data_IF_511839400406
#
_entry.id   IF_511839400406
#
_cell.length_a   1.000
_cell.length_b   1.000
_cell.length_c   1.000
_cell.angle_alpha   90.00
_cell.angle_beta   90.00
_cell.angle_gamma   90.00
#
_symmetry.space_group_name_H-M   'P 1'
#
loop_
_entity.id
_entity.type
_entity.pdbx_description
1 polymer ?
#
# COMPACT_ATOMS: atom_id res chain seq x y z
N UNK A 1 34.09 -4.52 27.12
CA UNK A 1 33.62 -3.16 26.71
C UNK A 1 33.62 -2.56 25.45
N UNK A 2 34.01 -3.82 24.20
CA UNK A 2 34.73 -3.44 23.17
C UNK A 2 33.68 -3.91 22.14
N UNK A 3 32.58 -4.12 21.99
CA UNK A 3 31.91 -4.77 20.40
C UNK A 3 30.76 -3.79 20.45
N UNK A 4 30.69 -2.90 20.52
CA UNK A 4 29.23 -2.58 20.31
C UNK A 4 29.54 -1.50 19.65
N UNK A 5 28.81 -1.22 18.45
CA UNK A 5 28.73 -0.07 17.22
C UNK A 5 27.20 0.23 17.20
N UNK A 6 27.47 1.53 17.48
CA UNK A 6 26.45 2.22 16.88
C UNK A 6 26.18 3.21 15.96
N UNK A 7 25.12 2.68 14.79
CA UNK A 7 24.70 3.15 13.71
C UNK A 7 23.36 3.51 13.53
N UNK A 8 23.10 4.98 13.19
CA UNK A 8 22.17 6.04 13.26
C UNK A 8 21.87 5.95 11.33
N UNK A 9 21.05 4.46 10.95
CA UNK A 9 20.43 4.80 9.66
C UNK A 9 19.10 4.17 10.05
N UNK A 10 18.43 4.14 8.68
CA UNK A 10 17.65 3.24 8.43
C UNK A 10 17.72 1.81 8.15
N UNK A 11 17.17 0.65 9.03
CA UNK A 11 17.39 -0.18 8.94
C UNK A 11 17.28 -1.10 7.48
N UNK A 12 16.79 -0.75 6.50
CA UNK A 12 16.58 -1.28 5.92
C UNK A 12 17.81 -0.59 4.40
N UNK A 13 17.83 0.62 4.75
CA UNK A 13 19.34 0.96 4.27
C UNK A 13 20.54 0.24 4.29
N UNK A 14 20.82 -0.07 6.03
CA UNK A 14 21.63 -0.83 6.76
C UNK A 14 21.71 -1.98 5.99
N UNK A 15 20.90 -2.83 5.74
CA UNK A 15 20.65 -4.27 5.69
C UNK A 15 21.20 -4.31 4.29
N UNK A 16 21.56 -3.74 3.95
CA UNK A 16 21.30 -3.42 1.66
C UNK A 16 23.33 -3.09 1.58
N UNK A 17 23.77 -2.96 3.06
CA UNK A 17 25.59 -2.21 2.83
C UNK A 17 26.41 -3.66 2.73
N UNK A 18 25.52 -4.84 2.87
CA UNK A 18 26.51 -6.01 2.51
C UNK A 18 27.06 -6.82 3.76
N UNK A 19 26.94 -5.98 4.82
CA UNK A 19 27.29 -6.61 5.84
C UNK A 19 26.80 -8.23 6.40
N UNK A 20 27.49 -9.20 7.20
CA UNK A 20 26.18 -10.27 6.85
C UNK A 20 26.32 -10.72 9.01
N UNK A 21 25.22 -11.17 9.29
CA UNK A 21 25.16 -11.67 10.87
C UNK A 21 24.87 -12.89 11.08
N UNK A 22 25.16 -13.59 11.97
CA UNK A 22 24.89 -14.80 12.42
C UNK A 22 23.44 -14.76 13.10
N UNK A 23 23.32 -13.36 14.01
CA UNK A 23 21.86 -13.22 14.60
C UNK A 23 21.35 -11.59 14.29
N UNK A 24 20.13 -11.42 13.47
CA UNK A 24 19.67 -10.20 13.55
C UNK A 24 18.22 -9.63 14.26
N UNK A 25 18.12 -8.72 15.60
CA UNK A 25 17.43 -9.29 16.50
C UNK A 25 16.51 -7.36 16.28
N UNK A 26 15.36 -7.73 15.58
CA UNK A 26 14.65 -6.60 14.94
C UNK A 26 13.56 -6.56 16.36
N UNK A 27 14.18 -5.45 16.93
CA UNK A 27 13.44 -4.96 18.16
C UNK A 27 12.52 -3.81 17.39
N UNK A 28 11.77 -4.39 16.54
CA UNK A 28 11.02 -2.92 15.68
C UNK A 28 9.48 -3.08 16.45
N UNK A 29 9.02 -1.66 16.56
CA UNK A 29 7.17 -1.38 16.73
C UNK A 29 6.67 -2.47 15.51
N UNK A 30 5.22 -2.45 16.64
CA UNK A 30 4.03 -3.34 15.41
C UNK A 30 3.34 -2.49 14.45
N UNK A 31 3.04 -3.56 13.23
CA UNK A 31 2.56 -2.61 12.09
C UNK A 31 1.84 -1.81 12.07
N UNK A 32 1.59 -0.57 13.19
CA UNK A 32 -0.08 -0.13 13.53
C UNK A 32 0.40 1.18 12.41
N UNK A 33 1.69 1.13 11.79
CA UNK A 33 1.10 2.25 10.83
C UNK A 33 2.38 1.84 9.14
N UNK A 34 1.86 2.25 8.27
CA UNK A 34 2.68 2.31 6.94
C UNK A 34 4.68 2.67 7.06
N UNK A 35 4.83 3.12 7.82
CA UNK A 35 6.07 3.45 7.89
C UNK A 35 6.63 1.71 8.73
N UNK A 36 6.03 1.90 10.14
CA UNK A 36 6.31 0.25 10.91
C UNK A 36 5.92 -0.94 9.96
N UNK A 37 4.85 -0.51 9.04
CA UNK A 37 4.51 -2.00 7.93
C UNK A 37 5.48 -2.45 7.31
N UNK A 38 6.15 -1.71 6.84
CA UNK A 38 7.38 -2.02 5.71
C UNK A 38 8.45 -2.81 6.97
N UNK A 39 8.64 -2.98 7.79
CA UNK A 39 9.75 -3.48 8.26
C UNK A 39 8.99 -5.10 8.70
N UNK A 40 7.74 -5.63 7.89
CA UNK A 40 6.92 -6.63 7.93
C UNK A 40 6.46 -7.32 6.86
N UNK A 41 7.57 -6.67 5.74
CA UNK A 41 6.98 -7.14 4.41
C UNK A 41 7.84 -8.24 3.98
N UNK A 42 7.79 -8.85 2.38
CA UNK A 42 8.89 -9.88 2.02
C UNK A 42 10.33 -9.01 1.81
N UNK A 43 9.76 -8.22 1.37
CA UNK A 43 11.10 -7.05 0.55
C UNK A 43 11.89 -7.03 2.09
N UNK A 44 11.82 -6.82 3.06
CA UNK A 44 12.66 -6.41 4.44
C UNK A 44 12.74 -8.18 4.66
N UNK A 45 12.55 -9.07 4.75
CA UNK A 45 12.74 -10.82 5.25
C UNK A 45 13.97 -10.86 4.12
N UNK A 46 13.39 -10.07 2.92
CA UNK A 46 14.71 -10.63 1.64
C UNK A 46 15.75 -9.99 2.07
N UNK A 47 15.70 -8.64 2.52
CA UNK A 47 16.48 -7.66 2.78
C UNK A 47 17.49 -8.72 4.11
N UNK A 48 16.74 -9.06 5.11
CA UNK A 48 17.30 -9.40 6.22
C UNK A 48 17.81 -10.79 5.67
N UNK A 49 17.69 -11.85 5.43
CA UNK A 49 18.28 -13.23 4.80
C UNK A 49 19.36 -12.98 3.69
N UNK A 50 19.65 -11.94 2.90
CA UNK A 50 20.65 -11.40 2.52
C UNK A 50 21.40 -11.07 3.18
N UNK A 51 21.47 -10.56 3.99
CA UNK A 51 22.07 -9.96 5.29
C UNK A 51 22.29 -10.98 6.71
N UNK A 52 22.50 -11.83 6.45
CA UNK A 52 22.59 -13.49 7.36
C UNK A 52 23.15 -14.48 6.73
N UNK A 53 24.38 -15.02 7.60
CA UNK A 53 25.00 -16.34 6.96
C UNK A 53 24.19 -17.13 6.96
N UNK A 54 24.95 -18.58 6.73
CA UNK A 54 24.11 -19.51 6.27
C UNK A 54 24.33 -20.32 8.14
N UNK A 55 22.91 -20.71 8.66
CA UNK A 55 22.92 -21.06 9.34
C UNK A 55 21.80 -19.84 10.69
N UNK A 56 22.39 -18.60 10.20
CA UNK A 56 21.64 -17.33 10.94
C UNK A 56 20.42 -16.94 11.09
N UNK A 57 20.04 -16.69 12.45
CA UNK A 57 18.44 -16.48 12.48
C UNK A 57 18.26 -15.31 12.40
N UNK A 58 17.21 -14.67 11.78
CA UNK A 58 16.27 -13.60 12.08
C UNK A 58 15.53 -13.81 13.33
N UNK A 59 15.28 -12.75 14.53
CA UNK A 59 14.37 -12.59 15.52
C UNK A 59 13.86 -11.54 15.48
N UNK A 60 12.03 -11.70 15.67
CA UNK A 60 11.26 -10.17 15.99
C UNK A 60 10.29 -10.87 16.96
N UNK A 61 9.92 -9.29 17.76
CA UNK A 61 8.57 -9.38 18.29
C UNK A 61 7.44 -9.06 17.70
N UNK A 62 6.50 -9.73 17.73
CA UNK A 62 4.93 -9.60 17.28
C UNK A 62 3.89 -9.72 18.93
N UNK A 63 3.43 -7.93 18.90
CA UNK A 63 2.23 -8.51 19.65
C UNK A 63 1.17 -9.34 19.23
N UNK A 64 0.97 -10.15 20.56
CA UNK A 64 -0.29 -11.11 20.12
C UNK A 64 -0.96 -11.21 21.41
N UNK A 65 -1.89 -12.72 21.89
CA UNK A 65 -2.83 -12.30 22.92
C UNK A 65 -2.14 -13.94 23.60
N UNK A 66 -2.02 -14.20 24.63
CA UNK A 66 -1.76 -14.88 25.43
C UNK A 66 -2.63 -16.21 25.59
N UNK A 67 -3.68 -16.01 25.21
CA UNK A 67 -4.80 -17.19 25.61
C UNK A 67 -5.69 -17.28 24.30
N UNK A 68 -6.19 -16.19 23.63
CA UNK A 68 -6.91 -16.19 22.69
C UNK A 68 -6.90 -15.29 21.37
N UNK A 69 -6.49 -16.38 20.43
CA UNK A 69 -6.01 -15.47 19.01
C UNK A 69 -7.39 -14.82 18.26
N UNK A 70 -7.50 -13.28 18.27
CA UNK A 70 -8.61 -12.88 17.81
C UNK A 70 -8.44 -13.12 16.26
N UNK A 71 -9.79 -13.09 14.95
CA UNK A 71 -9.56 -13.20 13.75
C UNK A 71 -7.98 -11.80 13.24
N UNK A 72 -8.37 -11.01 13.57
CA UNK A 72 -7.20 -9.74 12.91
C UNK A 72 -5.78 -10.43 13.51
N UNK A 73 -5.63 -11.04 14.61
CA UNK A 73 -4.16 -11.34 15.40
C UNK A 73 -3.35 -12.45 14.80
N UNK A 74 -4.61 -13.53 14.37
CA UNK A 74 -4.39 -14.57 13.82
C UNK A 74 -4.47 -14.12 12.01
N UNK A 75 -4.67 -13.41 11.57
CA UNK A 75 -4.43 -13.22 10.20
C UNK A 75 -3.13 -12.20 9.77
N UNK A 76 -3.09 -11.45 10.82
CA UNK A 76 -1.98 -10.69 10.80
C UNK A 76 -0.52 -11.56 11.53
N UNK A 77 -0.14 -12.26 12.02
CA UNK A 77 0.75 -13.63 12.12
C UNK A 77 0.73 -14.57 11.12
N UNK A 78 -0.23 -14.78 10.28
CA UNK A 78 -0.52 -15.61 9.26
C UNK A 78 -0.04 -14.81 7.77
N UNK A 79 0.26 -13.61 7.83
CA UNK A 79 0.29 -12.53 6.43
C UNK A 79 2.22 -12.80 6.71
N UNK A 80 2.22 -12.13 8.40
CA UNK A 80 3.95 -12.43 8.36
C UNK A 80 5.08 -13.31 8.27
N UNK A 81 4.26 -14.17 8.88
CA UNK A 81 4.64 -15.93 8.24
C UNK A 81 5.10 -16.05 7.13
N UNK A 82 3.60 -15.90 6.05
CA UNK A 82 3.67 -15.92 4.57
C UNK A 82 5.23 -14.95 4.14
N UNK A 83 5.08 -14.29 4.46
CA UNK A 83 6.02 -12.72 4.15
C UNK A 83 8.05 -13.63 4.67
N UNK A 84 7.73 -13.96 5.87
CA UNK A 84 8.94 -14.18 6.04
C UNK A 84 9.41 -15.73 5.57
N UNK A 85 8.46 -16.62 5.28
CA UNK A 85 8.72 -17.66 4.75
C UNK A 85 9.09 -17.82 2.96
N UNK A 86 8.87 -16.95 2.53
CA UNK A 86 9.51 -17.02 0.92
C UNK A 86 10.72 -16.17 1.26
N UNK A 87 11.79 -16.07 1.81
CA UNK A 87 12.68 -15.49 2.22
C UNK A 87 13.73 -16.82 3.26
N UNK A 88 13.09 -16.98 4.11
CA UNK A 88 13.31 -17.87 5.32
C UNK A 88 12.18 -18.93 5.55
N UNK A 89 12.47 -19.95 5.05
CA UNK A 89 11.31 -21.09 4.62
C UNK A 89 11.17 -21.82 6.11
N UNK A 90 11.75 -21.71 7.22
CA UNK A 90 11.78 -22.51 8.72
C UNK A 90 11.36 -20.91 9.57
N UNK A 91 9.90 -20.88 9.73
CA UNK A 91 9.49 -19.63 10.64
C UNK A 91 8.39 -20.69 12.04
N UNK A 92 9.30 -20.13 13.45
CA UNK A 92 8.94 -20.76 14.37
C UNK A 92 7.90 -19.44 15.17
N UNK A 93 7.05 -19.23 15.09
CA UNK A 93 6.39 -18.41 16.09
C UNK A 93 6.04 -19.11 17.82
N UNK A 94 7.20 -18.42 18.80
CA UNK A 94 6.67 -18.95 20.27
C UNK A 94 5.81 -18.17 20.61
N UNK A 95 4.02 -19.25 21.08
CA UNK A 95 3.16 -18.07 21.53
C UNK A 95 2.75 -17.47 22.97
N UNK A 96 2.98 -16.31 23.19
CA UNK A 96 2.67 -15.78 24.94
C UNK A 96 1.93 -14.22 24.82
N UNK A 97 2.19 -13.26 25.36
CA UNK A 97 1.59 -12.34 25.42
C UNK A 97 2.43 -11.33 24.39
N UNK A 98 3.71 -11.37 23.90
CA UNK A 98 4.32 -10.91 22.67
C UNK A 98 4.78 -12.03 22.59
N UNK A 99 4.20 -12.37 21.11
CA UNK A 99 4.65 -13.49 20.31
C UNK A 99 6.45 -13.75 19.59
N UNK A 100 6.99 -14.44 19.89
CA UNK A 100 8.21 -14.56 19.60
C UNK A 100 8.61 -15.24 18.30
N UNK A 101 9.26 -14.39 17.25
CA UNK A 101 8.91 -15.17 15.94
C UNK A 101 10.59 -15.62 15.69
N UNK A 102 11.08 -16.50 15.31
CA UNK A 102 11.89 -17.11 14.78
C UNK A 102 12.18 -17.41 13.34
N UNK A 103 13.37 -16.78 12.66
CA UNK A 103 13.00 -17.39 10.88
C UNK A 103 14.66 -17.36 10.18
N UNK A 104 15.00 -18.44 10.37
CA UNK A 104 16.44 -19.04 9.26
C UNK A 104 15.64 -20.02 7.74
N UNK A 105 16.95 -19.88 7.39
CA UNK A 105 17.56 -20.83 6.01
C UNK A 105 17.29 -22.48 6.41
N UNK A 106 17.56 -22.44 7.68
CA UNK A 106 17.55 -23.95 8.14
C UNK A 106 16.56 -24.33 9.37
N UNK A 107 16.55 -25.56 9.15
CA UNK A 107 15.55 -26.09 10.43
C UNK A 107 16.10 -25.29 11.82
N UNK A 108 14.73 -24.73 12.72
CA UNK A 108 14.91 -24.12 13.94
C UNK A 108 14.67 -25.41 14.67
N UNK A 109 15.68 -25.92 15.83
CA UNK A 109 15.40 -26.84 16.88
C UNK A 109 14.24 -26.33 17.31
N UNK A 110 13.43 -27.09 17.76
CA UNK A 110 12.02 -27.83 18.42
C UNK A 110 12.45 -28.55 20.05
N UNK A 111 13.36 -28.88 20.06
CA UNK A 111 14.26 -30.03 21.28
C UNK A 111 14.27 -29.12 22.57
N UNK A 112 13.64 -29.08 23.34
CA UNK A 112 13.44 -28.22 24.32
C UNK A 112 15.19 -29.02 25.54
N UNK A 113 15.21 -30.37 25.22
CA UNK A 113 16.46 -30.45 25.90
C UNK A 113 17.83 -30.35 25.04
N UNK A 114 18.02 -29.93 23.57
CA UNK A 114 19.21 -29.54 22.69
C UNK A 114 18.92 -27.85 23.31
N UNK A 115 18.27 -26.96 23.39
CA UNK A 115 18.16 -25.84 23.90
C UNK A 115 18.55 -25.58 25.70
N UNK A 116 18.18 -26.61 26.41
CA UNK A 116 18.15 -26.41 27.28
C UNK A 116 19.87 -27.17 28.02
N UNK A 117 21.01 -27.88 26.96
CA UNK A 117 21.90 -28.38 27.27
C UNK A 117 22.72 -27.36 26.89
N UNK A 118 22.54 -26.47 25.27
CA UNK A 118 22.80 -25.19 25.23
C UNK A 118 23.15 -24.19 25.95
N UNK A 119 21.99 -23.96 26.78
CA UNK A 119 21.91 -23.02 27.89
C UNK A 119 22.75 -22.75 29.01
N UNK A 120 22.92 -24.22 29.69
CA UNK A 120 24.16 -24.64 30.43
C UNK A 120 25.20 -24.83 29.91
N UNK A 121 25.39 -25.14 29.05
CA UNK A 121 27.05 -25.64 28.45
C UNK A 121 27.11 -23.78 28.32
N UNK A 122 26.80 -22.81 27.92
CA UNK A 122 27.20 -21.35 27.66
C UNK A 122 27.22 -20.55 28.95
N UNK A 123 26.56 -21.08 30.27
CA UNK A 123 26.54 -20.60 31.66
C UNK A 123 25.72 -19.90 31.43
N UNK A 124 24.45 -19.35 31.01
CA UNK A 124 23.64 -18.44 30.70
C UNK A 124 22.97 -18.10 31.75
N UNK A 125 22.73 -16.92 32.63
CA UNK A 125 22.23 -16.34 33.60
C UNK A 125 20.81 -15.76 32.81
N UNK A 126 19.58 -16.51 33.28
CA UNK A 126 18.08 -15.73 32.93
C UNK A 126 17.71 -15.18 34.14
N UNK A 127 16.65 -14.24 34.23
CA UNK A 127 15.67 -14.15 35.27
C UNK A 127 14.67 -14.82 35.04
N UNK A 128 13.96 -14.72 33.82
CA UNK A 128 12.92 -15.29 33.47
C UNK A 128 12.95 -16.26 32.48
N UNK A 129 13.77 -16.75 31.17
CA UNK A 129 14.34 -17.47 30.26
C UNK A 129 15.21 -18.91 31.29
N UNK A 130 14.67 -19.84 31.75
CA UNK A 130 15.86 -21.11 32.12
C UNK A 130 15.21 -22.14 31.44
N UNK A 131 16.02 -23.47 31.49
CA UNK A 131 15.37 -24.82 31.20
C UNK A 131 14.14 -25.12 30.89
N UNK A 132 13.68 -25.00 32.10
CA UNK A 132 12.11 -25.45 32.33
C UNK A 132 11.46 -24.29 31.89
N UNK A 133 11.58 -23.02 31.72
CA UNK A 133 10.67 -22.63 31.20
C UNK A 133 10.94 -22.54 29.65
N UNK A 134 11.96 -22.91 29.05
CA UNK A 134 11.49 -23.17 27.55
C UNK A 134 11.47 -24.67 27.48
N UNK A 135 11.10 -25.63 27.79
CA UNK A 135 10.37 -27.01 28.18
C UNK A 135 9.01 -26.31 28.17
N UNK A 136 8.56 -25.89 29.25
CA UNK A 136 7.55 -25.19 29.48
C UNK A 136 6.69 -24.60 27.87
N UNK A 137 7.89 -23.31 26.80
CA UNK A 137 7.30 -23.01 25.93
C UNK A 137 7.32 -23.99 25.33
N UNK A 138 7.85 -24.92 24.66
CA UNK A 138 8.28 -25.93 23.48
C UNK A 138 6.78 -26.91 23.69
N UNK A 139 6.56 -27.44 24.81
CA UNK A 139 5.88 -27.94 24.84
C UNK A 139 4.51 -28.07 25.25
N UNK A 140 4.32 -26.75 25.51
CA UNK A 140 2.46 -26.13 25.90
C UNK A 140 1.80 -26.27 25.00
N UNK A 141 0.36 -26.89 24.95
CA UNK A 141 -0.43 -27.09 23.78
C UNK A 141 -0.44 -25.93 22.87
N UNK A 142 -0.38 -24.76 23.66
CA UNK A 142 -0.71 -23.21 23.15
C UNK A 142 0.91 -23.16 21.63
N UNK A 143 1.84 -23.92 21.30
CA UNK A 143 2.12 -23.89 20.50
C UNK A 143 1.72 -24.92 19.42
N UNK A 144 0.79 -25.58 19.16
CA UNK A 144 0.79 -26.74 18.53
C UNK A 144 -0.75 -26.11 17.83
N UNK A 145 -1.83 -25.25 18.73
CA UNK A 145 -2.83 -24.71 18.76
C UNK A 145 -2.52 -23.41 17.82
N UNK A 146 -1.14 -22.53 18.00
CA UNK A 146 -0.98 -21.33 17.39
C UNK A 146 -0.55 -21.83 15.93
N UNK A 147 -0.37 -22.90 15.72
CA UNK A 147 0.73 -23.17 14.33
C UNK A 147 -0.52 -24.22 13.91
N UNK A 148 -1.31 -24.90 14.23
CA UNK A 148 -2.51 -25.65 13.67
C UNK A 148 -3.62 -24.16 13.11
N UNK A 149 -4.21 -23.04 13.66
CA UNK A 149 -4.85 -22.25 13.42
C UNK A 149 -4.21 -21.44 11.94
N UNK A 150 -2.65 -21.32 12.44
CA UNK A 150 -1.85 -20.51 11.47
C UNK A 150 -1.93 -21.20 10.18
N UNK A 151 -2.15 -22.45 9.59
CA UNK A 151 -1.94 -23.45 8.83
C UNK A 151 -3.09 -23.50 7.91
N UNK A 152 -4.66 -23.12 8.64
CA UNK A 152 -6.26 -23.16 8.50
C UNK A 152 -5.93 -21.70 7.73
N UNK A 153 -4.92 -20.17 7.73
CA UNK A 153 -5.29 -19.33 7.44
C UNK A 153 -4.45 -18.81 6.13
N UNK A 154 -5.49 -18.68 5.07
CA UNK A 154 -5.12 -18.52 3.83
C UNK A 154 -4.82 -17.26 3.81
N UNK A 155 -3.80 -16.74 3.96
CA UNK A 155 -3.47 -15.12 4.27
C UNK A 155 -2.55 -14.69 3.03
N UNK A 156 -3.36 -13.67 2.57
CA UNK A 156 -2.33 -13.04 1.44
C UNK A 156 -0.65 -12.56 2.32
N UNK A 157 0.69 -12.77 1.96
CA UNK A 157 1.58 -11.86 2.51
C UNK A 157 1.66 -10.48 2.07
N UNK A 158 2.53 -10.11 2.94
CA UNK A 158 2.57 -8.48 3.55
C UNK A 158 3.74 -8.36 2.62
N UNK A 159 3.77 -7.25 0.93
CA UNK A 159 4.78 -6.64 0.46
C UNK A 159 4.58 -4.82 0.65
N UNK A 160 5.48 -4.67 0.28
CA UNK A 160 5.76 -2.89 -0.46
C UNK A 160 4.28 -2.77 -0.97
N UNK A 161 4.09 -3.24 -2.32
CA UNK A 161 3.04 -2.73 -2.79
C UNK A 161 1.41 -3.35 -2.01
N UNK A 162 1.54 -4.25 -1.17
CA UNK A 162 -0.02 -4.48 -0.51
C UNK A 162 0.34 -4.62 0.81
N UNK A 163 0.44 -3.71 1.58
CA UNK A 163 0.62 -3.63 2.87
C UNK A 163 -0.92 -4.30 3.93
N UNK A 164 -0.83 -5.19 3.41
CA UNK A 164 -1.86 -5.72 4.18
C UNK A 164 -2.06 -5.38 6.13
N UNK A 165 -0.79 -6.18 6.31
CA UNK A 165 -0.51 -5.83 7.87
C UNK A 165 -0.67 -4.99 8.62
N UNK A 166 -0.96 -3.76 7.77
CA UNK A 166 -1.52 -2.25 8.66
C UNK A 166 -2.95 -2.47 8.67
N UNK A 167 -3.65 -3.04 8.07
CA UNK A 167 -5.32 -3.04 7.77
C UNK A 167 -5.65 -4.39 9.01
N UNK A 168 -4.80 -5.24 9.23
CA UNK A 168 -5.09 -6.03 10.43
C UNK A 168 -5.04 -5.50 11.25
N UNK A 169 -3.73 -4.73 11.72
CA UNK A 169 -3.43 -3.79 12.83
C UNK A 169 -4.39 -3.11 12.81
N UNK A 170 -5.28 -2.40 12.16
CA UNK A 170 -6.35 -1.26 12.04
C UNK A 170 -7.38 -1.97 12.71
N UNK A 171 -8.17 -2.91 12.50
CA UNK A 171 -9.02 -3.89 12.12
C UNK A 171 -8.93 -4.04 13.84
N UNK A 172 -7.46 -4.41 14.44
CA UNK A 172 -6.99 -5.18 15.19
C UNK A 172 -7.52 -3.81 16.85
N UNK A 173 -6.85 -2.68 16.40
CA UNK A 173 -7.33 -1.65 17.08
C UNK A 173 -8.71 -1.10 17.28
N UNK A 174 -9.42 -0.82 16.19
CA UNK A 174 -10.91 -0.75 16.18
C UNK A 174 -11.31 -1.58 16.99
N UNK A 175 -11.29 -3.12 16.72
CA UNK A 175 -11.81 -4.04 17.71
C UNK A 175 -11.86 -3.54 18.95
N UNK A 176 -11.37 -3.00 19.66
CA UNK A 176 -11.13 -2.37 20.94
C UNK A 176 -12.51 -1.82 21.38
N UNK A 177 -13.18 -1.00 20.03
CA UNK A 177 -14.11 0.30 20.86
C UNK A 177 -15.15 -0.20 20.12
N UNK A 178 -15.04 -1.39 18.84
CA UNK A 178 -16.14 -1.90 17.78
C UNK A 178 -15.88 -3.59 18.28
N UNK A 179 -16.47 -4.52 19.17
CA UNK A 179 -16.09 -5.61 19.43
C UNK A 179 -16.58 -6.08 18.34
N UNK A 180 -17.33 -6.40 17.60
CA UNK A 180 -17.66 -7.27 16.00
C UNK A 180 -16.70 -7.41 15.28
N UNK A 181 -15.76 -6.50 14.83
CA UNK A 181 -14.61 -6.43 14.03
C UNK A 181 -13.76 -7.53 14.89
N UNK A 182 -13.71 -8.26 16.03
CA UNK A 182 -12.33 -9.01 16.39
C UNK A 182 -13.00 -10.13 15.89
N UNK A 183 -14.28 -10.43 15.25
CA UNK A 183 -14.88 -11.81 15.23
C UNK A 183 -14.75 -12.26 13.89
N UNK A 184 -14.99 -10.95 12.82
CA UNK A 184 -14.92 -11.15 11.39
C UNK A 184 -13.99 -12.18 11.20
N UNK A 185 -14.48 -13.34 10.90
CA UNK A 185 -13.69 -14.32 10.06
C UNK A 185 -13.74 -13.95 8.76
N UNK A 186 -12.45 -14.08 8.25
CA UNK A 186 -12.01 -14.01 6.84
C UNK A 186 -11.44 -12.75 6.23
N UNK A 187 -11.13 -12.50 5.22
CA UNK A 187 -11.08 -11.04 4.87
C UNK A 187 -12.47 -10.79 4.21
N UNK A 188 -13.45 -10.13 4.78
CA UNK A 188 -14.77 -10.04 3.97
C UNK A 188 -14.40 -8.96 3.13
N UNK A 189 -13.70 -7.85 3.68
CA UNK A 189 -13.53 -6.66 2.05
C UNK A 189 -12.56 -7.26 1.00
N UNK A 190 -11.52 -8.50 1.24
CA UNK A 190 -11.06 -9.27 0.05
C UNK A 190 -12.84 -9.98 -0.57
N UNK A 191 -13.35 -10.03 0.05
CA UNK A 191 -14.01 -11.27 -0.42
C UNK A 191 -14.88 -10.54 -1.49
N UNK A 192 -15.72 -9.38 -1.14
CA UNK A 192 -16.62 -8.36 -1.49
C UNK A 192 -16.18 -7.64 -2.69
N UNK A 193 -14.44 -7.54 -2.68
CA UNK A 193 -13.80 -6.84 -3.21
C UNK A 193 -14.08 -6.94 -5.11
N UNK A 194 -14.43 -8.23 -5.62
CA UNK A 194 -14.65 -8.53 -7.33
C UNK A 194 -16.00 -7.99 -7.38
N UNK A 195 -17.04 -8.07 -6.25
CA UNK A 195 -18.42 -7.89 -7.15
C UNK A 195 -18.54 -6.44 -6.58
N UNK A 196 -17.97 -5.56 -5.59
CA UNK A 196 -18.10 -3.90 -5.34
C UNK A 196 -17.09 -3.25 -6.58
N UNK A 197 -15.55 -4.29 -7.38
CA UNK A 197 -15.11 -3.56 -7.91
C UNK A 197 -16.11 -3.42 -9.32
N UNK A 198 -16.98 -4.95 -9.55
CA UNK A 198 -17.76 -4.75 -10.98
C UNK A 198 -18.98 -3.78 -10.92
N UNK A 199 -19.08 -3.67 -9.45
CA UNK A 199 -20.80 -2.46 -9.72
C UNK A 199 -19.82 -1.14 -9.38
N UNK A 200 -19.01 -0.99 -9.71
CA UNK A 200 -17.96 0.45 -9.55
C UNK A 200 -18.06 0.23 -11.24
N UNK A 201 -17.46 -0.75 -11.62
CA UNK A 201 -17.17 -0.29 -12.85
C UNK A 201 -18.69 -0.06 -13.95
N UNK A 202 -19.46 -0.60 -13.42
CA UNK A 202 -20.85 -0.74 -14.22
C UNK A 202 -21.50 0.55 -13.86
N UNK A 203 -21.31 0.92 -12.37
CA UNK A 203 -21.76 2.56 -12.27
C UNK A 203 -20.83 3.60 -13.60
N UNK A 204 -19.51 3.20 -13.68
CA UNK A 204 -18.83 4.20 -14.16
C UNK A 204 -18.89 4.39 -15.48
N UNK A 205 -19.50 2.76 -16.61
CA UNK A 205 -20.05 2.60 -17.67
C UNK A 205 -21.78 3.18 -17.94
N UNK A 206 -22.17 2.99 -17.13
CA UNK A 206 -23.56 3.56 -17.17
C UNK A 206 -23.32 5.09 -16.97
N UNK A 207 -23.21 5.71 -15.62
CA UNK A 207 -22.19 7.01 -15.86
C UNK A 207 -22.02 7.97 -17.14
N UNK A 208 -20.77 7.17 -17.86
CA UNK A 208 -20.20 7.72 -18.91
C UNK A 208 -21.20 7.81 -20.42
N UNK A 209 -22.28 6.59 -20.88
CA UNK A 209 -23.35 6.45 -21.24
C UNK A 209 -23.96 7.82 -21.02
N UNK A 210 -24.44 7.72 -19.89
CA UNK A 210 -25.71 8.90 -19.78
C UNK A 210 -24.87 10.11 -20.23
N UNK A 211 -23.64 10.13 -19.60
CA UNK A 211 -23.47 11.90 -19.44
C UNK A 211 -22.19 12.41 -21.44
N UNK A 212 -22.64 11.41 -21.79
CA UNK A 212 -22.26 11.48 -23.07
C UNK A 212 -23.00 12.05 -24.07
N UNK A 213 -24.37 11.89 -23.53
CA UNK A 213 -25.70 12.21 -24.05
C UNK A 213 -26.03 13.89 -24.18
N UNK A 214 -25.19 14.70 -22.55
CA UNK A 214 -25.47 15.55 -22.77
C UNK A 214 -24.38 16.83 -22.77
N UNK A 215 -23.86 17.45 -23.10
CA UNK A 215 -22.80 18.55 -23.13
C UNK A 215 -22.56 18.78 -21.66
N UNK A 216 -23.13 19.37 -20.72
CA UNK A 216 -23.36 19.74 -19.33
C UNK A 216 -22.92 18.65 -18.31
N UNK A 217 -23.78 17.36 -18.87
CA UNK A 217 -23.26 16.17 -18.05
C UNK A 217 -21.81 15.91 -18.57
N UNK A 218 -21.28 16.03 -19.39
CA UNK A 218 -19.74 15.42 -19.87
C UNK A 218 -18.94 16.41 -19.28
N UNK A 219 -19.01 17.69 -18.99
CA UNK A 219 -18.38 18.46 -18.41
C UNK A 219 -18.27 18.23 -16.98
N UNK A 220 -19.19 17.92 -16.47
CA UNK A 220 -19.23 17.59 -14.68
C UNK A 220 -18.46 16.58 -14.87
N UNK A 221 -18.65 15.29 -15.67
CA UNK A 221 -17.91 14.08 -15.22
C UNK A 221 -16.47 14.38 -15.89
N UNK A 222 -16.16 14.74 -16.67
CA UNK A 222 -14.65 15.35 -17.22
C UNK A 222 -13.71 15.85 -15.70
N UNK A 223 -14.43 16.93 -15.02
CA UNK A 223 -14.41 17.85 -13.85
C UNK A 223 -13.85 16.59 -12.72
N UNK A 224 -15.20 16.35 -12.68
CA UNK A 224 -14.87 15.05 -11.00
C UNK A 224 -13.73 13.81 -11.70
N UNK A 225 -13.41 13.24 -12.78
CA UNK A 225 -12.74 13.08 -13.19
C UNK A 225 -11.50 13.27 -12.85
N UNK A 226 -10.95 14.41 -13.34
CA UNK A 226 -9.61 15.06 -13.16
C UNK A 226 -9.43 15.48 -11.70
N UNK A 227 -10.21 15.65 -10.61
CA UNK A 227 -10.98 15.60 -9.20
C UNK A 227 -9.96 14.35 -8.67
N UNK A 228 -10.58 13.23 -8.83
CA UNK A 228 -10.36 11.96 -8.60
C UNK A 228 -9.11 11.06 -8.93
N UNK A 229 -8.66 11.66 -10.45
CA UNK A 229 -7.31 10.60 -11.13
C UNK A 229 -6.29 11.54 -10.23
N UNK A 230 -6.26 13.41 -9.85
CA UNK A 230 -5.57 13.84 -9.44
C UNK A 230 -5.29 13.19 -8.25
N UNK A 231 -5.90 13.48 -7.08
CA UNK A 231 -6.11 12.71 -5.47
C UNK A 231 -5.45 11.36 -5.65
N UNK A 232 -5.84 10.54 -6.48
CA UNK A 232 -5.65 8.92 -6.74
C UNK A 232 -4.38 8.85 -6.91
N UNK A 233 -3.93 9.66 -8.26
CA UNK A 233 -2.22 9.56 -8.64
C UNK A 233 -1.40 9.86 -7.13
N UNK A 234 -2.13 11.25 -7.13
CA UNK A 234 -1.37 11.85 -5.52
C UNK A 234 -0.92 10.86 -4.17
N UNK A 235 -2.20 10.30 -4.09
CA UNK A 235 -2.15 9.28 -2.73
C UNK A 235 -1.47 7.83 -2.58
N UNK A 236 -1.04 7.48 -4.28
CA UNK A 236 -0.55 6.26 -4.64
C UNK A 236 1.05 6.66 -4.78
N UNK A 237 1.53 8.01 -4.73
CA UNK A 237 2.69 7.85 -5.20
C UNK A 237 3.59 8.52 -4.18
N UNK A 238 2.24 9.29 -2.74
CA UNK A 238 2.89 9.41 -1.50
C UNK A 238 3.18 8.23 -0.89
N UNK A 239 2.20 6.75 -0.70
CA UNK A 239 2.36 6.04 -0.36
C UNK A 239 3.27 5.51 -0.67
N UNK A 240 3.69 4.94 -1.57
CA UNK A 240 4.48 4.34 -2.39
C UNK A 240 6.01 4.76 -2.01
N UNK A 241 6.34 6.32 -1.60
CA UNK A 241 7.34 7.27 -1.11
C UNK A 241 7.59 6.38 0.15
N UNK A 242 6.73 6.20 0.79
CA UNK A 242 6.88 6.33 2.01
C UNK A 242 6.88 4.52 2.24
N UNK A 243 6.55 3.90 1.89
CA UNK A 243 7.04 2.66 1.74
C UNK A 243 8.39 1.79 1.04
N UNK A 244 8.93 2.95 0.57
CA UNK A 244 10.33 2.65 -0.11
C UNK A 244 11.40 3.26 0.93
N UNK A 245 11.29 3.80 2.04
CA UNK A 245 12.53 4.17 2.98
C UNK A 245 12.28 5.32 3.36
N UNK A 246 12.17 6.14 2.87
CA UNK A 246 11.89 7.86 2.95
C UNK A 246 10.96 8.48 4.35
N UNK A 247 11.65 9.56 5.22
CA UNK A 247 11.03 10.39 5.68
C UNK A 247 9.57 10.71 5.61
N UNK A 248 8.37 10.11 5.05
CA UNK A 248 7.26 11.14 4.69
C UNK A 248 6.87 12.36 5.31
N UNK A 249 6.99 12.55 6.64
CA UNK A 249 6.78 13.32 6.90
C UNK A 249 8.15 14.64 6.69
N UNK A 250 9.49 14.43 6.77
CA UNK A 250 9.89 15.20 5.78
C UNK A 250 9.99 16.16 4.70
N UNK A 251 9.42 15.16 4.48
CA UNK A 251 9.13 15.35 2.66
C UNK A 251 8.06 15.82 2.16
N UNK A 252 6.96 15.19 3.14
CA UNK A 252 5.87 15.69 2.66
C UNK A 252 4.99 16.96 1.86
N UNK A 253 5.70 18.61 2.64
CA UNK A 253 5.57 19.55 2.18
C UNK A 253 5.72 19.96 0.70
N UNK A 254 7.49 19.11 0.54
CA UNK A 254 8.13 19.17 -1.10
C UNK A 254 7.42 18.38 -2.03
N UNK A 255 6.72 17.01 -1.69
CA UNK A 255 5.68 16.67 -2.40
C UNK A 255 4.38 16.81 -3.36
N UNK A 256 4.00 17.54 -1.94
CA UNK A 256 2.42 18.71 -2.06
C UNK A 256 3.09 19.54 -3.69
N UNK A 257 4.01 20.33 -2.60
CA UNK A 257 4.20 21.28 -3.82
C UNK A 257 4.38 20.95 -4.92
N UNK A 258 5.17 19.96 -5.42
CA UNK A 258 5.55 19.24 -6.94
C UNK A 258 4.84 18.92 -7.20
N UNK A 259 4.01 18.17 -6.78
CA UNK A 259 2.33 17.90 -7.47
C UNK A 259 1.39 19.22 -7.62
N UNK A 260 1.17 20.24 -6.72
CA UNK A 260 0.72 21.85 -7.22
C UNK A 260 1.45 22.58 -8.04
N UNK A 261 2.81 22.15 -8.24
CA UNK A 261 3.62 23.51 -9.76
C UNK A 261 3.10 22.12 -10.71
N UNK A 262 3.08 21.14 -10.36
CA UNK A 262 2.49 19.83 -11.77
C UNK A 262 1.05 20.80 -12.51
N UNK A 263 0.37 20.58 -11.60
CA UNK A 263 -1.46 21.33 -11.99
C UNK A 263 -0.86 22.96 -12.33
N UNK A 264 -0.10 23.44 -11.93
CA UNK A 264 -0.14 25.23 -12.60
C UNK A 264 0.73 25.23 -13.79
N UNK A 265 1.56 24.14 -13.92
CA UNK A 265 2.41 24.01 -15.33
C UNK A 265 0.96 23.30 -16.75
N UNK A 266 0.52 22.58 -16.00
CA UNK A 266 -0.59 21.64 -16.77
C UNK A 266 -1.52 22.77 -17.17
N UNK A 267 -2.16 23.32 -16.00
CA UNK A 267 -3.36 24.21 -16.47
C UNK A 267 -2.32 25.36 -17.43
N UNK A 268 -1.33 25.96 -17.04
CA UNK A 268 -1.08 27.17 -17.97
C UNK A 268 -0.75 26.62 -19.22
N UNK A 269 -0.10 25.68 -19.75
CA UNK A 269 0.14 25.46 -20.96
C UNK A 269 -1.10 25.14 -21.87
N UNK A 270 -2.63 24.29 -20.66
CA UNK A 270 -3.96 24.21 -21.59
C UNK A 270 -4.84 25.85 -21.72
N UNK A 271 -4.09 26.42 -21.13
CA UNK A 271 -5.07 27.66 -20.73
C UNK A 271 -5.50 28.72 -21.65
N UNK A 272 -4.63 27.97 -22.93
CA UNK A 272 -5.09 28.70 -24.25
C UNK A 272 -5.76 27.79 -25.25
N UNK A 273 -6.85 27.46 -25.73
CA UNK A 273 -7.89 26.75 -26.57
C UNK A 273 -6.53 26.50 -27.85
N UNK A 274 -6.45 25.53 -27.96
CA UNK A 274 -5.87 24.72 -28.96
C UNK A 274 -6.74 25.45 -30.40
N UNK A 275 -6.45 26.28 -31.25
CA UNK A 275 -7.53 26.30 -32.35
C UNK A 275 -6.89 24.88 -33.28
N UNK A 276 -8.09 24.34 -33.29
CA UNK A 276 -8.08 23.02 -34.04
C UNK A 276 -8.64 22.02 -33.65
N UNK A 277 -9.80 21.47 -33.22
CA UNK A 277 -10.72 20.49 -32.51
C UNK A 277 -11.13 20.07 -33.91
N UNK A 278 -10.49 18.49 -33.53
CA UNK A 278 -10.61 17.34 -34.58
C UNK A 278 -9.30 16.05 -33.48
N UNK A 279 -9.11 15.12 -33.95
CA UNK A 279 -8.26 13.87 -33.19
C UNK A 279 -7.19 14.75 -32.48
N UNK A 280 -6.83 15.48 -32.08
CA UNK A 280 -5.81 16.31 -31.36
C UNK A 280 -6.94 16.32 -30.12
N UNK A 281 -7.69 16.27 -29.56
CA UNK A 281 -8.69 16.37 -28.72
C UNK A 281 -8.61 14.77 -28.04
N UNK A 282 -8.34 14.05 -28.71
CA UNK A 282 -8.23 12.69 -28.32
C UNK A 282 -6.73 12.35 -27.29
N UNK A 283 -5.70 13.56 -27.65
CA UNK A 283 -4.23 13.15 -27.15
C UNK A 283 -4.46 13.35 -25.95
N UNK A 284 -4.78 14.08 -24.89
CA UNK A 284 -4.57 14.20 -23.76
C UNK A 284 -5.20 13.58 -22.84
N UNK A 285 -6.56 12.82 -23.44
CA UNK A 285 -6.72 11.84 -22.49
C UNK A 285 -6.30 10.04 -22.65
N UNK A 286 -5.65 10.41 -24.06
CA UNK A 286 -4.91 9.28 -24.48
C UNK A 286 -3.29 8.87 -23.54
N UNK A 287 -2.89 10.42 -23.39
CA UNK A 287 -1.67 10.48 -22.76
C UNK A 287 -2.15 10.07 -21.21
N UNK A 288 -3.22 10.35 -20.58
CA UNK A 288 -3.89 9.94 -19.58
C UNK A 288 -3.97 7.78 -19.36
N UNK A 289 -4.17 7.87 -20.50
CA UNK A 289 -4.14 6.57 -19.89
C UNK A 289 -2.91 5.82 -20.21
N UNK A 290 -1.89 6.43 -21.52
CA UNK A 290 -0.78 5.68 -21.37
C UNK A 290 0.51 6.34 -19.97
N UNK A 291 -0.37 7.33 -19.26
CA UNK A 291 0.52 7.73 -18.18
C UNK A 291 0.12 6.56 -16.54
N UNK A 292 -1.49 6.45 -16.95
CA UNK A 292 -2.20 5.52 -15.73
C UNK A 292 -1.23 4.73 -15.42
N UNK A 293 -0.96 3.71 -17.26
CA UNK A 293 -0.62 2.25 -17.62
C UNK A 293 0.79 2.24 -16.80
N UNK A 294 1.68 3.09 -17.60
CA UNK A 294 3.03 3.60 -16.83
C UNK A 294 3.41 3.65 -15.75
N UNK A 295 2.47 4.24 -14.99
CA UNK A 295 2.78 4.45 -13.36
C UNK A 295 2.63 3.44 -12.84
N UNK A 296 1.46 2.33 -12.81
CA UNK A 296 1.30 0.90 -12.71
C UNK A 296 2.22 -0.25 -13.31
N UNK A 297 2.75 0.25 -14.38
CA UNK A 297 3.91 -0.79 -14.57
C UNK A 297 5.18 -0.55 -13.80
N UNK A 298 5.40 0.87 -13.64
CA UNK A 298 6.68 1.56 -12.56
C UNK A 298 6.37 1.10 -11.06
N UNK A 299 5.31 1.31 -10.77
CA UNK A 299 5.19 0.45 -9.60
C UNK A 299 5.37 -1.14 -9.21
N UNK A 300 5.26 -1.79 -10.38
CA UNK A 300 4.64 -2.91 -10.15
C UNK A 300 6.08 -3.55 -10.52
N UNK A 301 7.20 -3.03 -11.17
CA UNK A 301 8.77 -2.80 -11.30
C UNK A 301 9.22 -2.62 -10.24
N UNK A 302 8.82 -2.19 -8.78
CA UNK A 302 9.42 -1.56 -7.42
C UNK A 302 10.28 -0.06 -7.94
N UNK A 303 9.89 0.24 -8.92
CA UNK A 303 10.90 1.50 -9.43
C UNK A 303 9.25 3.08 -9.10
N UNK A 304 9.70 3.81 -7.96
CA UNK A 304 9.95 5.13 -8.33
C UNK A 304 11.93 5.40 -7.67
N UNK A 305 12.56 5.59 -7.92
CA UNK A 305 13.95 5.98 -7.86
C UNK A 305 13.96 6.82 -6.71
N UNK A 306 13.64 7.05 -5.30
CA UNK A 306 13.64 7.84 -4.42
C UNK A 306 13.00 9.14 -4.36
N UNK A 307 13.23 10.38 -4.14
CA UNK A 307 12.84 11.51 -4.06
C UNK A 307 12.27 12.04 -5.62
N UNK A 308 13.47 11.81 -6.20
CA UNK A 308 13.50 12.32 -7.56
C UNK A 308 12.54 11.31 -8.43
N UNK A 309 12.69 10.52 -8.73
CA UNK A 309 11.24 9.65 -9.08
C UNK A 309 10.52 9.68 -8.87
N UNK A 310 9.87 9.84 -7.98
CA UNK A 310 8.55 10.14 -7.27
C UNK A 310 8.24 11.92 -7.59
N UNK A 311 8.80 12.56 -7.48
CA UNK A 311 9.21 14.12 -8.20
C UNK A 311 8.46 14.29 -9.64
N UNK A 312 9.22 13.24 -10.53
CA UNK A 312 8.54 13.49 -12.00
C UNK A 312 7.39 12.84 -12.11
N UNK A 313 6.92 11.76 -11.38
CA UNK A 313 6.02 11.55 -11.51
C UNK A 313 4.47 11.87 -11.07
N UNK A 314 4.73 12.82 -9.54
CA UNK A 314 4.03 14.04 -8.85
C UNK A 314 4.12 15.09 -10.07
N UNK A 315 4.70 16.24 -10.46
CA UNK A 315 4.47 16.89 -11.70
C UNK A 315 3.67 16.41 -12.85
N UNK A 316 4.36 15.09 -13.27
CA UNK A 316 3.38 15.23 -14.57
C UNK A 316 1.90 14.23 -14.59
N UNK A 317 1.69 13.57 -13.50
CA UNK A 317 0.54 13.30 -12.99
C UNK A 317 -0.72 14.72 -12.60
N UNK A 318 0.28 15.79 -11.58
CA UNK A 318 -0.78 17.04 -11.52
C UNK A 318 -0.95 17.78 -12.77
N UNK A 319 -0.06 17.50 -13.62
CA UNK A 319 0.24 18.44 -14.84
C UNK A 319 -0.98 18.11 -15.46
N UNK A 320 -0.91 16.48 -15.56
CA UNK A 320 -2.14 15.74 -16.68
C UNK A 320 -3.42 16.10 -16.01
N UNK A 321 -4.08 15.95 -14.94
CA UNK A 321 -5.08 15.89 -14.01
C UNK A 321 -5.37 17.75 -13.79
N UNK A 322 -4.64 18.44 -14.14
CA UNK A 322 -5.41 20.35 -14.52
C UNK A 322 -5.20 20.22 -15.68
N UNK A 323 -4.29 19.27 -16.64
CA UNK A 323 -5.38 20.13 -18.11
C UNK A 323 -6.41 19.31 -18.54
N UNK A 324 -6.64 18.10 -17.87
CA UNK A 324 -7.99 17.83 -17.86
C UNK A 324 -9.43 18.58 -17.37
N UNK A 325 -8.98 18.84 -15.80
CA UNK A 325 -10.07 20.30 -15.54
C UNK A 325 -9.74 21.68 -16.66
N UNK A 326 -9.20 22.31 -16.91
CA UNK A 326 -9.02 23.24 -18.02
C UNK A 326 -9.47 22.64 -18.92
N UNK A 327 -9.76 21.26 -19.80
CA UNK A 327 -10.38 21.01 -20.82
C UNK A 327 -11.59 21.19 -20.59
N UNK A 328 -11.81 20.70 -19.33
CA UNK A 328 -13.51 20.49 -19.26
C UNK A 328 -14.14 21.99 -18.60
N UNK A 329 -13.34 22.92 -18.26
CA UNK A 329 -13.82 24.25 -18.26
C UNK A 329 -13.79 24.86 -19.34
N UNK A 330 -13.13 24.53 -20.21
CA UNK A 330 -12.79 25.35 -22.06
C UNK A 330 -13.96 24.78 -22.58
N UNK A 331 -14.50 23.52 -22.65
CA UNK A 331 -15.53 23.35 -22.94
C UNK A 331 -16.75 23.52 -22.69
N UNK A 332 -16.91 24.34 -22.06
CA UNK A 332 -18.17 25.03 -21.13
C UNK A 332 -18.58 25.85 -22.36
N UNK A 333 -19.73 25.57 -22.87
CA UNK A 333 -20.52 26.55 -23.56
C UNK A 333 -21.39 27.54 -22.60
N UNK A 334 -21.18 27.29 -21.12
CA UNK A 334 -21.94 27.94 -20.22
C UNK A 334 -20.90 29.08 -19.49
N UNK A 335 -21.27 30.48 -20.35
CA UNK A 335 -20.95 31.75 -19.77
C UNK A 335 -21.44 31.92 -18.22
N UNK A 336 -21.49 31.25 -17.59
CA UNK A 336 -22.18 31.20 -16.06
C UNK A 336 -21.24 31.22 -14.77
N UNK A 337 -21.58 32.35 -13.83
CA UNK A 337 -21.16 32.00 -12.09
C UNK A 337 -21.54 30.53 -11.89
N UNK A 338 -22.88 30.27 -11.95
CA UNK A 338 -23.40 28.56 -11.70
C UNK A 338 -22.70 27.48 -11.94
N UNK A 339 -22.23 27.73 -13.23
CA UNK A 339 -21.47 26.30 -14.38
C UNK A 339 -20.37 26.44 -13.50
N UNK A 340 -19.02 27.38 -13.61
CA UNK A 340 -18.20 27.35 -12.72
C UNK A 340 -17.87 27.08 -11.56
N UNK A 341 -19.13 27.33 -10.49
CA UNK A 341 -18.82 26.62 -9.10
C UNK A 341 -19.11 24.90 -9.34
N UNK A 342 -20.11 24.91 -10.51
CA UNK A 342 -20.63 23.60 -10.50
C UNK A 342 -19.47 22.22 -10.91
N UNK A 343 -18.38 22.94 -11.73
CA UNK A 343 -17.55 22.27 -12.06
C UNK A 343 -16.69 22.02 -11.27
N UNK A 344 -15.94 23.07 -10.46
CA UNK A 344 -15.47 22.89 -8.98
C UNK A 344 -15.98 22.44 -8.22
N UNK A 345 -17.16 22.15 -7.80
CA UNK A 345 -17.94 21.56 -6.90
C UNK A 345 -17.42 19.82 -6.52
N UNK A 346 -17.97 19.49 -8.55
CA UNK A 346 -18.32 18.41 -8.76
C UNK A 346 -16.55 17.68 -8.66
N UNK A 347 -15.38 18.70 -8.85
CA UNK A 347 -14.05 18.43 -9.40
C UNK A 347 -13.72 17.91 -7.65
N UNK A 348 -13.70 19.22 -6.76
CA UNK A 348 -13.84 18.87 -5.03
C UNK A 348 -14.43 17.52 -4.33
N UNK A 349 -15.41 17.16 -5.48
CA UNK A 349 -16.27 15.53 -4.75
C UNK A 349 -15.37 14.72 -4.97
N UNK A 350 -14.97 14.70 -6.88
CA UNK A 350 -14.17 13.46 -7.63
C UNK A 350 -12.79 13.18 -6.28
N UNK A 351 -12.64 14.36 -5.84
CA UNK A 351 -10.94 14.44 -5.40
C UNK A 351 -11.53 13.68 -4.03
N UNK A 352 -12.41 14.30 -3.56
CA UNK A 352 -12.63 13.84 -1.80
C UNK A 352 -13.35 11.89 -2.17
N UNK A 353 -13.58 11.32 -3.18
CA UNK A 353 -13.93 10.38 -3.36
C UNK A 353 -12.93 9.50 -3.91
N UNK A 354 -11.67 10.25 -4.76
CA UNK A 354 -10.66 9.45 -4.69
C UNK A 354 -9.90 9.32 -3.84
N UNK A 355 -9.26 10.04 -2.38
CA UNK A 355 -8.53 10.34 -1.28
C UNK A 355 -9.33 9.41 -0.88
N UNK A 356 -10.45 9.60 -0.82
CA UNK A 356 -11.00 8.12 0.49
C UNK A 356 -10.89 6.56 0.13
N UNK A 357 -11.50 6.42 -1.10
CA UNK A 357 -11.59 5.24 -1.68
C UNK A 357 -9.98 4.58 -2.09
N UNK A 358 -9.47 5.41 -2.73
CA UNK A 358 -7.93 4.92 -2.95
C UNK A 358 -7.20 4.62 -1.40
N UNK A 359 -7.35 5.61 -0.27
CA UNK A 359 -6.68 4.99 0.87
C UNK A 359 -7.25 3.94 2.03
N UNK A 360 -8.62 3.88 1.88
CA UNK A 360 -9.32 3.49 2.80
C UNK A 360 -9.88 1.73 2.15
N UNK A 361 -9.72 1.76 0.72
CA UNK A 361 -10.37 0.97 0.05
C UNK A 361 -9.42 0.28 -0.77
N UNK A 362 -8.98 0.99 -2.40
CA UNK A 362 -8.55 0.42 -3.07
C UNK A 362 -6.65 -0.19 -2.90
N UNK A 363 -6.24 0.82 -2.67
CA UNK A 363 -4.64 0.50 -2.10
C UNK A 363 -4.63 -0.35 -0.94
N UNK A 364 -5.21 -0.88 0.02
CA UNK A 364 -5.44 -1.66 0.93
C UNK A 364 -5.48 -2.95 0.29
N UNK A 365 -6.79 -2.88 -0.90
CA UNK A 365 -7.01 -4.68 -1.14
C UNK A 365 -6.42 -4.81 -2.45
N UNK A 366 -6.54 -3.76 -3.42
CA UNK A 366 -5.87 -3.77 -4.69
C UNK A 366 -4.04 -3.62 -4.75
N UNK A 367 -3.45 -3.46 -3.87
CA UNK A 367 -2.19 -2.69 -3.72
C UNK A 367 -2.36 -1.45 -4.50
N UNK A 368 -0.76 -0.90 -4.62
CA UNK A 368 -0.52 -0.25 -5.14
C UNK A 368 -0.49 0.05 -6.58
N UNK A 369 -0.27 -0.94 -7.06
CA UNK A 369 -0.05 -1.27 -8.54
C UNK A 369 -1.28 -1.14 -9.30
N UNK A 370 -2.32 -2.33 -8.28
CA UNK A 370 -3.30 -2.30 -8.79
C UNK A 370 -4.45 -1.08 -8.81
N UNK A 371 -4.18 -0.50 -7.75
CA UNK A 371 -4.75 1.10 -7.46
C UNK A 371 -4.43 1.97 -8.78
N UNK A 372 -3.33 1.76 -8.89
CA UNK A 372 -2.84 2.85 -10.32
C UNK A 372 -3.37 1.86 -11.38
N UNK A 373 -3.22 0.79 -11.85
CA UNK A 373 -4.01 0.29 -13.14
C UNK A 373 -5.84 0.76 -12.76
N UNK A 374 -6.30 0.87 -12.17
CA UNK A 374 -7.91 1.25 -11.85
C UNK A 374 -7.86 2.76 -12.47
N UNK A 375 -7.50 3.26 -12.42
CA UNK A 375 -7.02 4.49 -12.83
C UNK A 375 -7.42 4.61 -14.24
N UNK A 376 -6.83 3.71 -14.70
CA UNK A 376 -6.53 3.38 -16.20
C UNK A 376 -8.19 3.47 -17.13
N UNK A 377 -9.26 2.84 -16.06
CA UNK A 377 -10.36 3.00 -16.55
C UNK A 377 -11.13 4.09 -16.39
N UNK A 378 -11.24 4.95 -15.50
CA UNK A 378 -11.18 6.10 -15.22
C UNK A 378 -10.17 7.16 -16.42
N UNK A 379 -9.55 7.43 -16.69
CA UNK A 379 -8.65 7.81 -18.27
C UNK A 379 -9.47 7.15 -19.38
N UNK A 380 -9.91 6.30 -19.27
CA UNK A 380 -10.31 5.51 -20.42
C UNK A 380 -11.82 6.26 -20.73
N UNK A 381 -12.70 6.05 -19.30
CA UNK A 381 -13.61 6.74 -19.59
C UNK A 381 -13.80 8.45 -19.90
N UNK A 382 -12.43 8.61 -19.36
CA UNK A 382 -12.38 10.33 -20.08
C UNK A 382 -12.27 10.25 -21.35
N UNK A 383 -11.47 9.40 -21.66
CA UNK A 383 -11.42 9.14 -23.56
C UNK A 383 -12.73 9.21 -24.37
N UNK A 384 -13.40 8.51 -24.17
CA UNK A 384 -15.06 8.01 -24.23
C UNK A 384 -16.02 9.24 -24.30
N UNK A 385 -15.57 9.97 -23.27
CA UNK A 385 -16.65 11.38 -23.16
C UNK A 385 -15.81 12.41 -24.17
N UNK A 386 -15.08 12.38 -24.62
CA UNK A 386 -14.16 13.39 -25.40
C UNK A 386 -14.41 13.23 -26.69
N UNK A 387 -14.68 11.60 -27.12
CA UNK A 387 -14.58 11.32 -28.65
C UNK A 387 -15.66 11.11 -29.05
N UNK A 388 -17.16 11.50 -28.31
CA UNK A 388 -18.80 12.06 -28.07
C UNK A 388 -18.73 13.44 -28.13
N UNK A 389 -17.84 14.31 -28.47
CA UNK A 389 -17.76 15.25 -28.19
C UNK A 389 -17.42 15.78 -30.17
N UNK A 390 -16.84 15.08 -30.58
CA UNK A 390 -16.37 15.09 -32.14
C UNK A 390 -17.56 15.04 -33.22
N UNK A 391 -18.51 13.81 -32.91
CA UNK A 391 -19.58 13.70 -33.60
C UNK A 391 -20.88 14.23 -33.53
N UNK A 392 -20.97 15.25 -32.27
CA UNK A 392 -22.46 16.32 -32.67
C UNK A 392 -21.69 17.49 -32.78
N UNK A 393 -20.65 18.02 -33.42
CA UNK A 393 -20.31 19.28 -34.32
C UNK A 393 -21.14 18.98 -35.74
N UNK A 394 -21.07 18.14 -36.17
CA UNK A 394 -21.68 17.44 -37.18
C UNK A 394 -22.81 17.54 -38.13
N UNK A 395 -23.60 18.07 -37.14
CA UNK A 395 -25.35 17.86 -37.37
C UNK A 395 -26.14 19.51 -37.52
#
# INVERSE_FOLDING_TARGET
DGDARTITADPRALLSQGERYDLILAALPEPSSLRNNRTYTREFFAACAGALEPGGILAFRLPGAENLWSEPVAWRAASIRRSAAEALPHVLILPGAVNVVLCSREPLTRDPAVLSARFRERGLQGRLVDPAYLEYLLTNDRLAASESRLAEIDAPPNTDDRPVCFRYTSALWLSRFYPALGYVTGDPLAASFPAVAALVVAFLLLATLVARRRTRRRTLMLAGAAGWLGMAWETVLIVHYQAGGSSLYRDLGLLLTLFMGGMALGASIHARPAAGAGRRALILPATLAVFAAGLALSLGRGRPGGLAGTAVWLVAGGALAAALFVRASSGSALAGRASVAAIYGVDLLGGCLGALLVGLYLAPLAGLTGTAAATVLVAAAAVALVGSDEHGVGL
#
